data_IF_263050077098
#
_entry.id   IF_263050077098
#
_cell.length_a   1.000
_cell.length_b   1.000
_cell.length_c   1.000
_cell.angle_alpha   90.00
_cell.angle_beta   90.00
_cell.angle_gamma   90.00
#
_symmetry.space_group_name_H-M   'P 1'
#
loop_
_entity.id
_entity.type
_entity.pdbx_description
1 polymer ?
#
# COMPACT_ATOMS: atom_id res chain seq x y z
N UNK A 1 -0.35 20.83 25.60
CA UNK A 1 -0.48 22.18 26.49
C UNK A 1 -2.05 22.09 26.71
N UNK A 2 -2.52 22.24 25.48
CA UNK A 2 -3.72 23.02 25.54
C UNK A 2 -5.06 22.43 26.93
N UNK A 3 -4.64 20.79 26.85
CA UNK A 3 -5.81 20.19 28.02
C UNK A 3 -5.31 20.51 29.56
N UNK A 4 -3.94 20.41 29.31
CA UNK A 4 -3.50 20.76 31.04
C UNK A 4 -3.29 21.96 31.15
N UNK A 5 -2.97 22.83 30.48
CA UNK A 5 -2.38 24.22 30.98
C UNK A 5 -3.54 25.55 30.64
N UNK A 6 -4.41 25.32 29.52
CA UNK A 6 -5.58 25.77 29.43
C UNK A 6 -5.72 26.08 27.64
N UNK A 7 -7.08 26.99 27.34
CA UNK A 7 -6.61 26.86 26.09
C UNK A 7 -5.82 28.08 25.44
N UNK A 8 -5.60 29.08 26.20
CA UNK A 8 -4.22 30.00 25.15
C UNK A 8 -2.88 29.35 25.01
N UNK A 9 -2.69 28.41 26.29
CA UNK A 9 -1.45 27.68 26.19
C UNK A 9 -1.66 26.43 24.67
N UNK A 10 -2.95 26.07 24.79
CA UNK A 10 -2.68 24.95 23.40
C UNK A 10 -2.75 25.59 21.96
N UNK A 11 -3.47 27.10 22.00
CA UNK A 11 -3.90 27.18 21.09
C UNK A 11 -1.90 28.04 20.53
N UNK A 12 -1.28 28.42 21.54
CA UNK A 12 0.51 29.15 21.39
C UNK A 12 1.23 28.00 21.27
N UNK A 13 0.86 26.95 21.64
CA UNK A 13 2.07 25.89 21.51
C UNK A 13 1.27 24.94 20.18
N UNK A 14 0.28 25.14 19.45
CA UNK A 14 -0.14 24.83 18.28
C UNK A 14 0.34 25.44 17.21
N UNK A 15 0.21 26.55 17.32
CA UNK A 15 0.49 28.29 16.43
C UNK A 15 2.57 27.40 16.30
N UNK A 16 2.88 27.34 17.78
CA UNK A 16 4.52 27.55 17.27
C UNK A 16 4.64 26.15 16.86
N UNK A 17 4.31 25.24 16.95
CA UNK A 17 4.43 23.78 16.80
C UNK A 17 4.52 23.52 15.16
N UNK A 18 3.12 23.75 14.71
CA UNK A 18 2.91 24.17 13.34
C UNK A 18 3.49 24.64 12.56
N UNK A 19 3.96 26.13 13.00
CA UNK A 19 5.61 27.03 12.41
C UNK A 19 6.83 25.69 12.27
N UNK A 20 6.95 25.23 13.49
CA UNK A 20 8.63 24.53 13.66
C UNK A 20 8.20 23.00 12.65
N UNK A 21 7.29 22.86 12.53
CA UNK A 21 6.98 21.65 11.57
C UNK A 21 6.97 21.93 10.06
N UNK A 22 5.99 22.87 9.83
CA UNK A 22 7.17 24.09 8.42
C UNK A 22 8.44 24.07 8.09
N UNK A 23 9.10 24.32 9.14
CA UNK A 23 10.59 24.46 8.65
C UNK A 23 11.41 23.36 9.10
N UNK A 24 10.77 22.40 9.88
CA UNK A 24 11.59 20.92 10.15
C UNK A 24 12.37 20.26 9.05
N UNK A 25 11.84 20.38 7.37
CA UNK A 25 12.56 19.70 6.40
C UNK A 25 13.83 20.44 6.12
N UNK A 26 14.17 21.47 6.77
CA UNK A 26 15.40 22.13 7.00
C UNK A 26 16.51 20.85 7.77
N UNK A 27 15.71 20.29 8.42
CA UNK A 27 16.66 19.22 9.43
C UNK A 27 16.48 18.02 8.92
N UNK A 28 15.59 17.91 7.78
CA UNK A 28 15.69 16.43 7.25
C UNK A 28 14.38 15.74 7.46
N UNK A 29 13.20 16.50 8.14
CA UNK A 29 11.86 16.29 8.13
C UNK A 29 11.42 16.12 6.69
N UNK A 30 10.38 14.71 6.20
CA UNK A 30 10.04 14.65 4.72
C UNK A 30 8.77 15.82 4.35
N UNK A 31 9.37 16.18 2.89
CA UNK A 31 8.65 17.28 2.25
C UNK A 31 7.40 16.94 2.10
N UNK A 32 6.73 15.79 1.90
CA UNK A 32 5.60 15.17 1.34
C UNK A 32 4.54 15.41 2.60
N UNK A 33 4.62 15.29 4.00
CA UNK A 33 4.07 15.44 4.91
C UNK A 33 3.91 16.99 5.67
N UNK A 34 4.93 17.81 5.00
CA UNK A 34 4.96 19.28 5.39
C UNK A 34 3.49 19.87 5.78
N UNK A 35 3.21 20.09 4.69
CA UNK A 35 1.83 20.92 4.84
C UNK A 35 0.63 20.53 6.12
N UNK A 36 0.54 18.65 6.08
CA UNK A 36 -0.22 18.07 6.32
C UNK A 36 -0.14 18.28 8.06
N UNK A 37 1.36 17.50 8.51
CA UNK A 37 2.08 18.55 10.23
C UNK A 37 1.19 19.36 10.43
N UNK A 38 2.13 20.46 9.66
CA UNK A 38 1.94 21.85 9.87
C UNK A 38 0.54 22.03 10.18
N UNK A 39 -0.87 21.96 9.13
CA UNK A 39 -1.79 22.39 9.69
C UNK A 39 -2.48 21.44 11.04
N UNK A 40 -2.37 20.25 11.35
CA UNK A 40 -2.61 19.35 11.77
C UNK A 40 -2.50 19.69 13.04
N UNK A 41 -1.07 19.96 13.34
CA UNK A 41 -0.54 20.43 14.52
C UNK A 41 -1.34 21.91 15.16
N UNK A 42 -1.25 22.63 14.31
CA UNK A 42 -2.19 24.04 14.64
C UNK A 42 -3.77 23.35 15.42
N UNK A 43 -4.42 23.01 14.41
CA UNK A 43 -5.54 22.37 14.49
C UNK A 43 -5.70 21.37 15.93
N UNK A 44 -4.89 20.74 16.39
CA UNK A 44 -4.55 20.36 17.61
C UNK A 44 -4.37 20.89 19.11
N UNK A 45 -3.68 22.50 18.66
CA UNK A 45 -4.20 23.30 19.35
C UNK A 45 -5.17 23.41 19.55
N UNK A 46 -5.60 23.63 18.88
CA UNK A 46 -7.22 24.69 18.67
C UNK A 46 -8.31 23.73 19.37
N UNK A 47 -8.05 22.73 18.38
CA UNK A 47 -8.98 20.88 19.13
C UNK A 47 -9.12 21.05 20.79
N UNK A 48 -7.91 21.12 21.53
CA UNK A 48 -7.55 21.22 22.55
C UNK A 48 -8.37 21.93 23.46
N UNK A 49 -7.75 23.48 22.89
CA UNK A 49 -8.51 24.39 23.74
C UNK A 49 -10.21 24.32 23.80
N UNK A 50 -10.60 24.30 22.88
CA UNK A 50 -12.14 23.97 22.47
C UNK A 50 -12.58 22.81 23.33
N UNK A 51 -11.98 21.60 22.91
CA UNK A 51 -12.65 20.22 24.28
C UNK A 51 -12.41 20.64 25.54
N UNK A 52 -11.65 21.47 26.03
CA UNK A 52 -11.24 22.12 27.53
C UNK A 52 -12.23 22.97 28.16
N UNK A 53 -12.68 24.04 26.98
CA UNK A 53 -14.04 24.92 27.49
C UNK A 53 -15.11 24.34 27.53
N UNK A 54 -14.99 23.41 26.73
CA UNK A 54 -16.68 22.61 25.58
C UNK A 54 -16.80 21.89 26.90
N UNK A 55 -15.77 20.52 26.85
CA UNK A 55 -16.33 19.13 27.75
C UNK A 55 -15.76 19.31 29.05
N UNK A 56 -15.35 20.27 29.16
CA UNK A 56 -13.98 19.94 30.57
C UNK A 56 -14.39 21.18 31.57
N UNK A 57 -15.18 22.31 30.98
CA UNK A 57 -15.43 23.27 32.31
C UNK A 57 -13.94 24.13 32.20
N UNK A 58 -13.26 24.11 31.66
CA UNK A 58 -11.64 24.50 32.02
C UNK A 58 -11.13 23.57 32.68
N UNK A 59 -11.34 22.90 33.40
CA UNK A 59 -10.85 21.93 34.30
C UNK A 59 -9.79 21.02 33.47
N UNK A 60 -9.02 20.78 33.90
CA UNK A 60 -7.86 19.14 33.50
C UNK A 60 -8.67 17.78 33.33
N UNK A 61 -8.51 17.59 32.27
CA UNK A 61 -9.38 15.83 32.11
C UNK A 61 -8.28 14.69 32.72
N UNK A 62 -9.12 13.94 33.25
CA UNK A 62 -8.56 12.55 33.26
C UNK A 62 -7.38 12.11 32.26
N UNK A 63 -6.48 11.05 32.52
CA UNK A 63 -5.39 11.02 31.94
C UNK A 63 -6.54 10.07 30.54
N UNK A 64 -7.49 9.38 30.82
CA UNK A 64 -8.23 8.47 29.82
C UNK A 64 -8.58 9.00 28.96
N UNK A 65 -9.25 10.39 28.80
CA UNK A 65 -9.62 11.28 28.10
C UNK A 65 -8.32 12.01 26.96
N UNK A 66 -7.24 11.88 28.17
CA UNK A 66 -5.98 12.49 27.47
C UNK A 66 -5.56 11.24 25.79
N UNK A 67 -5.50 9.92 26.51
CA UNK A 67 -5.00 9.16 25.67
C UNK A 67 -6.31 9.35 24.41
N UNK A 68 -7.54 9.24 24.40
CA UNK A 68 -8.78 9.26 23.40
C UNK A 68 -8.46 10.57 22.68
N UNK A 69 -8.39 11.97 23.30
CA UNK A 69 -8.21 12.73 22.34
C UNK A 69 -7.12 12.79 21.87
N UNK A 70 -5.89 12.17 22.16
CA UNK A 70 -4.54 12.36 21.42
C UNK A 70 -4.81 11.71 20.09
N UNK A 71 -5.34 9.84 20.21
CA UNK A 71 -5.81 9.09 19.61
C UNK A 71 -6.70 9.34 18.09
N UNK A 72 -7.42 10.63 18.50
CA UNK A 72 -8.62 11.55 17.66
C UNK A 72 -7.90 12.25 17.01
N UNK A 73 -7.11 13.19 17.80
CA UNK A 73 -5.88 14.11 16.66
C UNK A 73 -5.15 13.46 16.11
N UNK A 74 -4.75 12.40 16.05
CA UNK A 74 -3.88 11.35 15.55
C UNK A 74 -4.44 11.41 13.97
N UNK A 75 -5.74 10.40 14.25
CA UNK A 75 -6.75 10.14 13.42
C UNK A 75 -6.98 11.06 12.26
N UNK A 76 -7.65 12.88 12.69
CA UNK A 76 -7.55 13.67 11.55
C UNK A 76 -6.18 14.58 11.12
N UNK A 77 -5.10 14.19 11.33
CA UNK A 77 -4.02 14.04 11.14
C UNK A 77 -3.30 13.19 10.13
N UNK A 78 -4.26 12.03 10.07
CA UNK A 78 -3.61 10.88 8.56
C UNK A 78 -5.11 11.37 7.48
N UNK A 79 -5.94 11.69 8.34
CA UNK A 79 -6.90 12.52 6.75
C UNK A 79 -6.59 13.58 6.80
N UNK A 80 -5.95 14.61 7.09
CA UNK A 80 -4.99 15.41 6.58
C UNK A 80 -4.14 15.52 5.38
N UNK A 81 -2.85 14.02 5.60
CA UNK A 81 -2.36 14.06 4.62
C UNK A 81 -3.16 13.46 3.74
N UNK A 82 -4.05 12.85 3.05
CA UNK A 82 -4.77 12.35 2.30
C UNK A 82 -5.60 13.71 1.34
N UNK A 83 -6.12 14.68 2.33
CA UNK A 83 -6.80 16.14 1.90
C UNK A 83 -5.53 17.21 1.33
N UNK A 84 -3.89 16.84 1.72
CA UNK A 84 -2.85 17.63 1.31
C UNK A 84 -2.39 17.14 -0.12
N UNK A 85 -2.40 15.64 -0.02
CA UNK A 85 -2.09 14.60 -0.92
C UNK A 85 -2.89 14.34 -1.85
N UNK A 86 -4.37 14.87 -2.72
CA UNK A 86 -5.11 14.28 -3.54
C UNK A 86 -4.64 14.32 -4.84
N UNK A 87 -3.86 14.77 -5.42
CA UNK A 87 -3.02 14.31 -6.40
C UNK A 87 -2.56 13.31 -6.49
N UNK A 88 -1.69 12.59 -5.15
CA UNK A 88 -0.77 11.29 -5.35
C UNK A 88 -1.86 10.69 -4.22
N UNK A 89 -2.90 9.94 -4.05
CA UNK A 89 -3.31 9.20 -3.36
C UNK A 89 -3.31 7.75 -2.81
N UNK A 90 -2.42 7.15 -4.08
CA UNK A 90 -1.56 5.93 -3.44
C UNK A 90 -0.62 6.06 -2.31
N UNK A 91 0.19 7.09 -2.84
CA UNK A 91 1.33 7.03 -2.15
C UNK A 91 0.71 7.77 -0.43
N UNK A 92 -0.29 8.72 -0.47
CA UNK A 92 -0.72 8.96 0.71
C UNK A 92 -1.03 7.62 1.60
N UNK A 93 -1.88 6.79 1.39
CA UNK A 93 -2.57 5.54 1.37
C UNK A 93 -0.95 4.74 2.40
N UNK A 94 -0.14 4.45 1.24
CA UNK A 94 1.00 3.75 2.07
C UNK A 94 1.57 4.47 3.36
N UNK A 95 2.06 5.76 2.79
CA UNK A 95 2.48 6.17 4.02
C UNK A 95 1.69 6.30 5.51
N UNK A 96 0.33 6.71 5.26
CA UNK A 96 -0.92 6.45 6.21
C UNK A 96 -0.92 4.83 6.98
N UNK A 97 -0.72 3.95 5.80
CA UNK A 97 -0.80 2.54 6.51
C UNK A 97 0.37 2.41 7.45
N UNK A 98 1.35 3.18 7.02
CA UNK A 98 2.60 2.50 8.14
C UNK A 98 2.91 3.66 8.74
N UNK A 99 1.91 5.04 8.61
CA UNK A 99 2.59 5.62 10.25
C UNK A 99 1.08 5.56 10.98
N UNK A 100 0.14 5.28 10.96
CA UNK A 100 -0.98 5.29 11.50
C UNK A 100 -0.76 4.70 13.43
N UNK A 101 -0.14 3.23 13.23
CA UNK A 101 -0.55 2.62 14.26
C UNK A 101 0.28 2.98 14.94
N UNK A 102 1.75 3.29 14.82
CA UNK A 102 2.49 3.41 15.98
C UNK A 102 2.56 5.24 16.52
N UNK A 103 2.22 6.22 15.53
CA UNK A 103 1.63 7.50 15.69
C UNK A 103 0.46 7.65 16.73
N UNK A 104 -0.17 6.78 16.49
CA UNK A 104 -1.84 6.84 17.21
C UNK A 104 -0.84 6.01 18.73
N UNK A 105 -0.30 5.35 18.83
CA UNK A 105 -0.18 4.40 19.96
C UNK A 105 1.28 5.25 20.78
N UNK A 106 2.31 6.09 19.92
CA UNK A 106 3.05 6.80 20.78
C UNK A 106 2.72 8.44 21.36
N UNK A 107 1.96 9.22 20.41
CA UNK A 107 1.22 10.30 20.70
C UNK A 107 -0.12 10.30 22.13
N UNK A 108 -0.74 9.06 21.95
CA UNK A 108 -1.79 8.42 22.86
C UNK A 108 -0.91 8.29 24.20
N UNK A 109 0.39 7.70 24.56
CA UNK A 109 1.07 6.83 25.62
C UNK A 109 1.29 8.18 25.82
N UNK A 110 1.86 9.37 25.04
CA UNK A 110 3.04 10.54 25.24
C UNK A 110 1.54 11.88 26.18
N UNK A 111 0.69 11.89 25.63
CA UNK A 111 -0.71 12.69 26.24
C UNK A 111 -0.87 11.81 27.71
N UNK A 112 -0.97 11.13 27.63
CA UNK A 112 -1.69 10.23 28.69
C UNK A 112 -0.59 10.11 29.53
N UNK A 113 0.52 9.90 29.67
CA UNK A 113 1.62 9.92 30.99
C UNK A 113 1.98 11.55 30.72
N UNK A 114 1.25 12.34 30.23
CA UNK A 114 1.94 13.57 30.62
C UNK A 114 1.08 14.46 31.92
N UNK A 115 -0.27 13.81 31.38
CA UNK A 115 -1.78 14.45 31.82
C UNK A 115 -1.53 13.48 33.58
N UNK A 116 -1.19 12.60 33.23
CA UNK A 116 -0.56 11.56 34.60
C UNK A 116 0.28 12.19 35.43
N UNK A 117 1.47 12.51 34.80
CA UNK A 117 2.81 13.14 35.52
C UNK A 117 2.15 14.90 35.79
N UNK A 118 1.50 15.90 35.39
CA UNK A 118 1.20 16.72 36.08
C UNK A 118 0.21 16.51 36.79
N UNK A 119 -0.52 15.27 37.13
CA UNK A 119 -1.59 15.39 38.40
C UNK A 119 -0.75 14.86 39.36
N UNK A 120 -0.13 13.67 39.43
CA UNK A 120 1.01 13.39 40.46
C UNK A 120 1.86 14.60 40.64
N UNK A 121 2.11 15.49 40.41
CA UNK A 121 3.04 16.41 40.89
C UNK A 121 2.17 17.45 41.50
N UNK A 122 1.22 17.79 40.99
CA UNK A 122 -0.11 18.48 40.93
C UNK A 122 -0.85 18.75 42.52
N UNK A 123 -0.13 17.17 43.23
CA UNK A 123 -1.07 16.42 44.45
C UNK A 123 -2.31 17.18 44.32
N UNK A 124 -3.14 16.73 43.09
CA UNK A 124 -4.80 16.73 42.99
C UNK A 124 -4.92 15.70 43.94
N UNK A 125 -5.94 16.40 45.19
CA UNK A 125 -6.76 15.46 46.26
C UNK A 125 -7.07 14.66 45.67
N UNK A 126 -7.20 13.25 45.91
CA UNK A 126 -7.96 12.42 45.55
C UNK A 126 -10.09 12.75 46.16
N UNK A 127 -9.92 13.83 47.10
CA UNK A 127 -10.80 13.63 47.78
C UNK A 127 -12.07 15.04 47.29
N UNK A 128 -11.56 15.45 46.32
CA UNK A 128 -13.04 15.79 45.18
C UNK A 128 -13.44 15.02 44.03
N UNK A 129 -13.25 13.70 43.98
CA UNK A 129 -14.02 12.65 43.14
C UNK A 129 -15.69 12.75 43.94
N UNK A 130 -15.98 13.16 44.91
CA UNK A 130 -17.17 12.87 45.42
C UNK A 130 -17.84 14.33 45.31
N UNK A 131 -17.89 14.54 44.77
CA UNK A 131 -18.84 16.38 44.39
C UNK A 131 -19.83 15.24 42.78
N UNK A 132 -21.53 15.38 43.63
CA UNK A 132 -21.96 14.55 42.49
C UNK A 132 -21.76 15.05 41.58
N UNK A 133 -21.12 14.14 40.67
CA UNK A 133 -21.08 14.47 39.17
C UNK A 133 -22.60 14.34 38.42
N UNK A 134 -22.64 15.51 38.19
CA UNK A 134 -24.38 15.70 36.74
C UNK A 134 -24.56 15.18 36.54
N UNK A 135 -25.82 13.74 36.44
CA UNK A 135 -25.90 12.55 35.37
C UNK A 135 -25.17 12.79 34.03
N UNK A 136 -26.10 14.22 33.64
CA UNK A 136 -25.44 14.94 32.17
C UNK A 136 -23.53 14.70 32.00
N UNK A 137 -23.04 14.76 32.96
CA UNK A 137 -21.71 14.73 32.34
C UNK A 137 -21.09 12.97 32.82
N UNK A 138 -21.67 12.30 33.34
CA UNK A 138 -21.64 10.66 33.18
C UNK A 138 -21.94 10.71 31.56
N UNK A 139 -23.10 11.14 31.63
CA UNK A 139 -24.21 10.46 30.41
C UNK A 139 -23.25 10.89 29.03
N UNK A 140 -22.46 12.13 28.95
CA UNK A 140 -21.63 12.70 27.60
C UNK A 140 -20.37 11.85 28.05
N UNK A 141 -20.04 11.31 28.92
CA UNK A 141 -18.51 10.64 29.19
C UNK A 141 -19.19 9.52 28.52
N UNK A 142 -19.60 8.47 28.99
CA UNK A 142 -20.18 7.01 28.27
C UNK A 142 -20.35 7.60 26.99
N UNK A 143 -21.29 8.44 26.38
CA UNK A 143 -21.76 8.87 24.62
C UNK A 143 -20.43 9.20 23.84
N UNK A 144 -19.28 9.43 24.71
CA UNK A 144 -17.68 9.66 23.87
C UNK A 144 -17.03 8.59 23.34
N UNK A 145 -17.16 7.71 24.93
CA UNK A 145 -16.27 6.70 25.02
C UNK A 145 -17.07 6.08 23.55
N UNK A 146 -18.17 5.46 23.89
CA UNK A 146 -19.40 4.66 23.10
C UNK A 146 -18.60 5.28 21.28
N UNK A 147 -18.82 6.63 21.02
CA UNK A 147 -18.25 7.19 19.77
C UNK A 147 -16.71 6.48 19.29
N UNK A 148 -16.25 6.99 20.24
CA UNK A 148 -14.69 6.65 20.02
C UNK A 148 -14.33 4.79 19.52
N UNK A 149 -15.15 4.49 20.62
CA UNK A 149 -15.23 2.89 20.05
C UNK A 149 -15.54 2.42 18.81
N UNK A 150 -16.91 2.86 18.68
CA UNK A 150 -17.52 2.64 17.32
C UNK A 150 -16.22 3.07 16.08
N UNK A 151 -15.77 4.51 16.33
CA UNK A 151 -14.91 4.81 15.23
C UNK A 151 -13.81 4.37 15.29
N UNK A 152 -12.95 3.90 16.07
CA UNK A 152 -12.10 2.63 16.20
C UNK A 152 -12.34 1.65 15.60
N UNK A 153 -13.33 0.85 15.79
CA UNK A 153 -13.40 -0.48 15.28
C UNK A 153 -14.15 -0.58 13.86
N UNK A 154 -15.04 0.69 13.32
CA UNK A 154 -14.89 0.86 12.02
C UNK A 154 -13.60 1.37 11.20
N UNK A 155 -13.11 1.94 12.03
CA UNK A 155 -11.46 2.00 11.04
C UNK A 155 -10.74 0.79 11.16
N UNK A 156 -10.81 0.04 11.90
CA UNK A 156 -10.43 -1.09 12.10
C UNK A 156 -10.70 -2.44 10.88
N UNK A 157 -12.19 -2.31 11.16
CA UNK A 157 -12.76 -3.13 10.35
C UNK A 157 -12.53 -2.55 8.86
N UNK A 158 -12.68 -1.58 8.31
CA UNK A 158 -12.27 -1.01 6.80
C UNK A 158 -11.08 -1.09 6.68
N UNK A 159 -10.28 -0.68 7.67
CA UNK A 159 -8.78 -1.10 7.22
C UNK A 159 -8.58 -2.46 6.69
N UNK A 160 -9.06 -3.82 7.76
CA UNK A 160 -8.94 -5.24 7.13
C UNK A 160 -9.91 -5.63 5.51
N UNK A 161 -10.32 -4.59 5.68
CA UNK A 161 -11.62 -5.18 4.00
C UNK A 161 -10.57 -4.37 3.48
N UNK A 162 -10.43 -3.33 3.21
CA UNK A 162 -9.64 -2.59 2.18
C UNK A 162 -8.35 -3.71 2.02
N UNK A 163 -7.37 -4.29 2.73
CA UNK A 163 -6.34 -4.86 2.73
C UNK A 163 -6.52 -5.96 2.15
N UNK A 164 -7.64 -6.95 2.46
CA UNK A 164 -7.73 -7.91 1.37
C UNK A 164 -8.18 -7.37 -0.07
N UNK A 165 -9.12 -6.75 -0.36
CA UNK A 165 -9.55 -5.92 -1.34
C UNK A 165 -8.40 -5.64 -2.23
N UNK A 166 -6.89 -5.28 -2.02
CA UNK A 166 -6.18 -4.26 -2.16
C UNK A 166 -5.03 -5.89 -2.34
N UNK A 167 -4.95 -7.31 -1.66
CA UNK A 167 -4.51 -8.42 -1.95
C UNK A 167 -5.14 -8.77 -3.09
N UNK A 168 -6.20 -9.51 -3.26
CA UNK A 168 -6.84 -9.92 -4.47
C UNK A 168 -6.70 -9.09 -5.63
N UNK A 169 -7.08 -8.10 -5.65
CA UNK A 169 -6.85 -6.95 -6.71
C UNK A 169 -5.13 -7.14 -7.51
N UNK A 170 -4.30 -7.02 -6.65
CA UNK A 170 -2.97 -6.86 -6.78
C UNK A 170 -2.77 -8.40 -7.52
N UNK A 171 -2.92 -9.60 -6.47
CA UNK A 171 -3.34 -11.07 -7.40
C UNK A 171 -3.56 -11.21 -9.01
N UNK A 172 -4.89 -10.39 -8.90
CA UNK A 172 -5.58 -10.76 -10.21
C UNK A 172 -5.05 -10.03 -11.25
N UNK A 173 -4.17 -8.83 -10.95
CA UNK A 173 -3.60 -8.04 -11.97
C UNK A 173 -2.09 -8.64 -12.37
N UNK A 174 -1.57 -9.35 -11.16
CA UNK A 174 -0.49 -9.96 -11.82
C UNK A 174 -0.45 -11.03 -12.45
N UNK A 175 -1.38 -11.71 -12.35
CA UNK A 175 -2.18 -12.92 -12.92
C UNK A 175 -2.61 -12.85 -14.66
N UNK A 176 -3.31 -11.79 -14.61
CA UNK A 176 -3.38 -11.31 -16.03
C UNK A 176 -1.96 -10.84 -16.69
N UNK A 177 -1.12 -10.38 -16.06
CA UNK A 177 -0.02 -9.54 -16.58
C UNK A 177 1.08 -11.02 -17.24
N UNK A 178 1.10 -12.14 -16.02
CA UNK A 178 1.54 -12.82 -16.54
C UNK A 178 1.68 -13.94 -18.12
N UNK A 179 -0.23 -13.86 -18.29
CA UNK A 179 -1.05 -14.44 -18.79
C UNK A 179 -0.75 -13.72 -20.25
N UNK A 180 -0.42 -12.57 -20.52
CA UNK A 180 -0.21 -11.37 -21.36
C UNK A 180 1.29 -11.73 -21.94
N UNK A 181 1.93 -11.94 -20.98
CA UNK A 181 3.46 -12.10 -21.02
C UNK A 181 3.27 -13.33 -21.41
N UNK A 182 3.12 -14.24 -21.11
CA UNK A 182 3.41 -15.49 -21.65
C UNK A 182 2.78 -15.96 -23.30
N UNK A 183 1.84 -15.46 -23.51
CA UNK A 183 0.97 -15.18 -25.05
C UNK A 183 1.54 -14.89 -25.91
N UNK A 184 2.26 -13.26 -25.34
CA UNK A 184 3.33 -12.82 -26.17
C UNK A 184 4.65 -13.87 -26.40
N UNK A 185 5.32 -14.17 -25.56
CA UNK A 185 6.62 -15.10 -25.87
C UNK A 185 5.96 -16.02 -26.68
N UNK A 186 4.90 -16.64 -27.09
CA UNK A 186 4.60 -17.84 -27.32
C UNK A 186 4.52 -17.36 -29.19
N UNK A 187 4.05 -15.80 -29.18
CA UNK A 187 3.31 -15.75 -30.51
C UNK A 187 4.74 -14.99 -31.13
N UNK A 188 5.41 -14.13 -30.26
CA UNK A 188 6.92 -14.19 -30.82
C UNK A 188 7.48 -15.18 -30.93
N UNK A 189 7.55 -16.70 -30.00
CA UNK A 189 8.85 -17.65 -30.61
C UNK A 189 8.00 -18.71 -31.88
N UNK A 190 6.59 -18.16 -32.44
CA UNK A 190 5.76 -18.65 -33.07
C UNK A 190 6.59 -18.18 -34.70
N UNK A 191 6.00 -16.75 -34.58
CA UNK A 191 7.07 -16.03 -35.62
C UNK A 191 8.27 -15.83 -35.60
N UNK A 192 9.21 -16.29 -34.97
CA UNK A 192 10.31 -16.55 -35.21
C UNK A 192 10.69 -18.09 -35.86
N UNK A 193 9.71 -19.19 -35.13
CA UNK A 193 10.00 -20.53 -35.80
C UNK A 193 9.13 -20.37 -37.20
N UNK A 194 8.40 -19.62 -37.67
CA UNK A 194 8.26 -19.55 -39.15
C UNK A 194 8.87 -19.14 -40.05
N UNK A 195 9.89 -17.87 -39.96
CA UNK A 195 10.63 -17.27 -40.35
C UNK A 195 11.99 -18.29 -40.59
N UNK A 196 12.36 -18.78 -39.51
CA UNK A 196 13.38 -19.88 -39.51
C UNK A 196 12.89 -20.86 -40.92
N UNK A 197 11.79 -21.60 -40.76
CA UNK A 197 11.12 -22.49 -41.59
C UNK A 197 11.21 -21.71 -43.05
N UNK A 198 10.92 -20.98 -43.17
CA UNK A 198 10.57 -20.20 -44.37
C UNK A 198 12.25 -19.91 -44.99
N UNK A 199 12.96 -19.61 -44.41
CA UNK A 199 13.98 -19.49 -44.53
C UNK A 199 15.02 -20.31 -45.04
N UNK A 200 14.77 -21.66 -44.10
CA UNK A 200 15.37 -23.22 -44.42
C UNK A 200 14.70 -23.84 -45.67
N UNK A 201 13.30 -23.62 -45.78
CA UNK A 201 12.70 -24.01 -47.09
C UNK A 201 13.15 -23.29 -48.14
N UNK A 202 13.11 -22.01 -48.47
CA UNK A 202 14.28 -21.31 -49.38
C UNK A 202 15.51 -21.62 -49.80
N UNK A 203 16.29 -21.70 -48.69
CA UNK A 203 17.58 -21.97 -49.13
C UNK A 203 17.78 -24.06 -49.69
N UNK A 204 16.88 -24.83 -49.11
CA UNK A 204 16.50 -25.90 -50.00
C UNK A 204 16.05 -25.84 -51.41
N UNK A 205 15.29 -25.42 -51.51
CA UNK A 205 14.56 -24.44 -52.20
C UNK A 205 15.87 -24.15 -53.89
N UNK A 206 16.42 -23.77 -53.29
CA UNK A 206 17.74 -23.75 -54.27
C UNK A 206 18.92 -24.60 -54.56
N UNK A 207 18.62 -25.30 -54.09
CA UNK A 207 19.85 -26.78 -53.69
C UNK A 207 19.60 -27.94 -55.18
N UNK A 208 20.23 -28.11 -55.81
CA UNK A 208 20.14 -28.92 -56.77
C UNK A 208 19.57 -30.14 -56.06
N UNK A 209 19.91 -30.80 -55.04
CA UNK A 209 19.93 -32.36 -54.36
C UNK A 209 20.71 -32.17 -53.03
N UNK A 210 19.09 -32.06 -52.23
CA UNK A 210 18.61 -31.93 -50.63
C UNK A 210 18.86 -33.61 -50.11
N UNK A 211 20.11 -33.69 -49.58
CA UNK A 211 20.27 -34.95 -48.61
C UNK A 211 19.97 -34.85 -47.41
N UNK A 212 20.90 -35.93 -46.34
CA UNK A 212 20.84 -35.93 -44.97
C UNK A 212 22.25 -34.88 -44.81
N UNK A 213 23.26 -35.22 -45.44
CA UNK A 213 24.00 -34.30 -45.24
C UNK A 213 23.92 -32.18 -45.17
N UNK A 214 22.96 -32.21 -45.91
CA UNK A 214 22.97 -30.57 -46.36
C UNK A 214 21.99 -30.32 -45.10
N UNK A 215 21.08 -31.15 -45.01
CA UNK A 215 19.70 -31.15 -43.76
C UNK A 215 20.73 -30.73 -42.54
N UNK A 216 21.86 -31.80 -42.12
CA UNK A 216 22.62 -31.80 -40.73
C UNK A 216 23.21 -30.02 -40.94
N UNK A 217 23.28 -29.83 -42.06
CA UNK A 217 24.71 -28.25 -42.09
C UNK A 217 23.83 -27.35 -41.85
N UNK A 218 22.34 -27.41 -42.59
CA UNK A 218 21.30 -26.58 -42.14
C UNK A 218 21.04 -26.65 -41.05
N UNK A 219 20.62 -27.45 -40.29
CA UNK A 219 20.26 -27.70 -38.75
C UNK A 219 21.27 -27.36 -37.96
N UNK A 220 22.85 -27.20 -38.29
CA UNK A 220 23.54 -26.57 -37.14
C UNK A 220 23.16 -24.74 -37.78
N UNK A 221 23.31 -24.74 -38.64
CA UNK A 221 23.71 -23.09 -39.19
C UNK A 221 22.13 -22.30 -38.57
N UNK A 222 20.69 -23.13 -38.64
CA UNK A 222 19.49 -22.09 -38.43
C UNK A 222 19.46 -22.81 -36.52
N UNK A 223 20.16 -22.98 -35.78
CA UNK A 223 19.66 -24.20 -34.54
C UNK A 223 19.02 -24.31 -34.34
N UNK A 224 18.25 -25.21 -35.02
CA UNK A 224 16.96 -26.00 -34.96
C UNK A 224 17.19 -27.60 -34.52
N UNK A 225 16.40 -28.23 -33.93
CA UNK A 225 16.01 -29.38 -33.14
C UNK A 225 16.22 -29.92 -34.55
N UNK A 226 15.64 -30.35 -35.63
CA UNK A 226 15.33 -31.51 -36.40
C UNK A 226 15.01 -30.53 -37.56
N UNK A 227 15.18 -30.72 -38.97
CA UNK A 227 14.80 -30.35 -40.21
C UNK A 227 14.05 -31.90 -41.22
N UNK A 228 12.58 -31.60 -41.43
CA UNK A 228 12.03 -33.02 -42.20
C UNK A 228 11.70 -32.59 -43.74
N UNK A 229 12.04 -33.02 -45.07
CA UNK A 229 11.52 -32.80 -46.06
C UNK A 229 10.22 -33.72 -46.41
N UNK A 230 8.64 -33.40 -46.18
CA UNK A 230 7.80 -33.89 -46.20
C UNK A 230 7.60 -33.80 -48.23
N UNK A 231 6.95 -35.10 -48.29
CA UNK A 231 6.25 -35.23 -49.55
C UNK A 231 4.65 -34.55 -49.44
N UNK A 232 3.90 -34.94 -50.87
CA UNK A 232 2.22 -34.13 -50.88
C UNK A 232 1.58 -35.22 -50.03
N UNK A 233 2.11 -36.88 -49.90
CA UNK A 233 1.37 -37.83 -49.04
C UNK A 233 1.69 -37.55 -47.51
N UNK A 234 1.93 -36.40 -47.57
CA UNK A 234 2.75 -36.42 -45.83
C UNK A 234 3.77 -37.43 -45.10
N UNK A 235 4.85 -37.99 -45.81
CA UNK A 235 5.83 -39.03 -45.80
C UNK A 235 6.98 -38.15 -45.82
N UNK A 236 7.44 -38.60 -45.06
CA UNK A 236 9.02 -37.74 -44.17
C UNK A 236 10.42 -38.44 -45.53
N UNK A 237 10.50 -37.96 -46.45
CA UNK A 237 11.41 -38.53 -47.64
C UNK A 237 12.82 -37.81 -47.24
N UNK A 238 13.43 -36.92 -46.30
CA UNK A 238 14.65 -36.80 -46.24
C UNK A 238 14.70 -36.13 -44.67
N UNK A 239 15.55 -36.83 -43.49
CA UNK A 239 15.59 -36.43 -42.48
C UNK A 239 16.98 -36.12 -41.94
N UNK A 240 16.98 -35.19 -40.88
CA UNK A 240 18.32 -34.31 -40.47
C UNK A 240 18.35 -35.96 -39.13
N UNK A 241 17.43 -37.00 -38.79
CA UNK A 241 17.72 -38.03 -38.02
C UNK A 241 16.67 -39.51 -39.07
N UNK A 242 17.61 -39.66 -40.26
CA UNK A 242 16.67 -40.58 -40.80
C UNK A 242 16.20 -41.90 -40.12
N UNK A 243 17.02 -42.47 -39.31
CA UNK A 243 17.28 -43.90 -38.22
C UNK A 243 15.80 -43.71 -37.97
N UNK A 244 15.28 -42.62 -37.08
CA UNK A 244 13.91 -42.15 -36.48
C UNK A 244 12.73 -41.88 -37.05
N UNK A 245 12.83 -41.13 -38.57
CA UNK A 245 11.86 -40.59 -38.89
C UNK A 245 11.63 -40.62 -40.46
N UNK A 246 12.64 -40.97 -41.04
CA UNK A 246 12.57 -41.40 -42.55
C UNK A 246 11.10 -42.74 -42.89
N UNK A 247 10.68 -42.64 -43.78
CA UNK A 247 9.46 -43.14 -44.09
C UNK A 247 8.34 -42.88 -43.16
N UNK A 248 8.17 -41.87 -42.03
CA UNK A 248 7.03 -41.54 -41.15
C UNK A 248 6.31 -40.94 -41.91
N UNK A 249 4.62 -41.28 -41.59
CA UNK A 249 3.53 -40.55 -42.48
C UNK A 249 2.96 -39.46 -41.49
N UNK A 250 3.21 -38.02 -41.49
CA UNK A 250 2.78 -37.03 -40.70
C UNK A 250 1.28 -36.73 -40.30
N UNK A 251 0.55 -37.44 -41.75
CA UNK A 251 -0.97 -37.28 -41.33
C UNK A 251 -1.73 -38.14 -41.21
N UNK A 252 -0.37 -39.30 -40.84
CA UNK A 252 -1.24 -40.51 -39.98
C UNK A 252 -1.27 -40.65 -38.68
N UNK A 253 -1.78 -39.41 -38.03
CA UNK A 253 -1.68 -39.25 -36.85
C UNK A 253 -2.42 -40.12 -35.76
N UNK A 254 -2.16 -40.71 -34.83
CA UNK A 254 -2.42 -41.87 -34.02
C UNK A 254 -3.84 -41.58 -33.46
#
# INVERSE_FOLDING_TARGET
AGLIFGGPAGIIAGIAGGVERWFAVLWGAGTYTRLACSISTVLAGFIAAALRKLMFDNKKPAWQYGLAIAAIVELIHMLMIFVTNMSDVHTAFEFVKKCTAPMVLVNGLAVMTAVLLVSIIGKENRKSIHELKKISQTFQHWLLICVIIAFLATTAFLWKLQTGLSENDATGLLELNIRDVEQDVMDASDENLLKITRNVADEINRMENVGEEQLKELREKYNVAEINIINRLGIITVSTFPEEFLNYNMKGGK
#
